data_IF_352785345437
#
_entry.id   IF_352785345437
#
_cell.length_a   1.000
_cell.length_b   1.000
_cell.length_c   1.000
_cell.angle_alpha   90.00
_cell.angle_beta   90.00
_cell.angle_gamma   90.00
#
_symmetry.space_group_name_H-M   'P 1'
#
loop_
_entity.id
_entity.type
_entity.pdbx_description
1 polymer ?
#
# COMPACT_ATOMS: atom_id res chain seq x y z
N UNK A 1 -26.52 -15.44 22.26
CA UNK A 1 -24.71 -14.60 21.71
C UNK A 1 -25.07 -13.39 20.73
N UNK A 2 -25.25 -12.28 21.14
CA UNK A 2 -25.46 -11.56 20.54
C UNK A 2 -24.02 -10.73 19.73
N UNK A 3 -23.89 -10.67 18.31
CA UNK A 3 -23.29 -10.37 17.30
C UNK A 3 -23.63 -8.73 16.74
N UNK A 4 -22.64 -7.55 17.07
CA UNK A 4 -23.28 -6.55 16.34
C UNK A 4 -22.52 -5.85 15.56
N UNK A 5 -22.34 -6.09 14.02
CA UNK A 5 -21.70 -5.63 13.07
C UNK A 5 -21.81 -4.27 12.47
N UNK A 6 -20.58 -3.46 12.37
CA UNK A 6 -21.32 -2.10 12.04
C UNK A 6 -19.59 -1.00 11.30
N UNK A 7 -19.44 -0.52 10.02
CA UNK A 7 -18.60 0.14 9.91
C UNK A 7 -17.92 1.05 10.81
N UNK A 8 -18.97 1.90 11.39
CA UNK A 8 -18.70 3.19 12.10
C UNK A 8 -19.44 3.16 13.22
N UNK A 9 -19.69 3.46 14.93
CA UNK A 9 -20.05 3.15 16.11
C UNK A 9 -19.93 4.35 16.36
N UNK A 10 -20.97 5.35 16.53
CA UNK A 10 -20.95 6.47 17.72
C UNK A 10 -21.26 6.23 18.74
N UNK A 11 -20.00 6.54 19.43
CA UNK A 11 -20.06 5.93 21.18
C UNK A 11 -20.38 7.15 22.21
N UNK A 12 -21.30 7.72 21.32
CA UNK A 12 -22.05 8.78 22.27
C UNK A 12 -23.73 8.24 22.80
N UNK A 13 -24.09 6.92 21.56
CA UNK A 13 -24.85 6.86 21.60
C UNK A 13 -25.83 5.83 22.96
N UNK A 14 -26.85 5.95 23.71
CA UNK A 14 -27.34 5.14 24.43
C UNK A 14 -27.05 4.22 24.12
N UNK A 15 -27.39 3.46 23.17
CA UNK A 15 -27.05 1.99 23.02
C UNK A 15 -25.59 1.13 22.36
N UNK A 16 -25.18 1.69 22.43
CA UNK A 16 -23.56 2.30 22.18
C UNK A 16 -22.92 1.80 23.74
N UNK A 17 -23.75 2.21 24.57
CA UNK A 17 -23.15 2.83 26.11
C UNK A 17 -23.67 1.45 27.17
N UNK A 18 -25.23 1.16 26.68
CA UNK A 18 -25.67 0.16 26.98
C UNK A 18 -25.13 -1.38 26.72
N UNK A 19 -24.73 -1.62 25.69
CA UNK A 19 -24.32 -2.98 25.77
C UNK A 19 -22.89 -3.39 25.82
N UNK A 20 -22.20 -1.98 25.73
CA UNK A 20 -20.76 -1.97 26.24
C UNK A 20 -20.40 -2.29 27.93
N UNK A 21 -21.52 -1.67 28.59
CA UNK A 21 -21.58 -1.85 29.88
C UNK A 21 -22.08 -3.72 30.48
N UNK A 22 -22.63 -4.21 29.59
CA UNK A 22 -23.00 -5.50 29.86
C UNK A 22 -21.45 -6.05 29.96
N UNK A 23 -21.76 -7.05 31.47
CA UNK A 23 -20.10 -8.05 31.51
C UNK A 23 -20.19 -8.87 30.23
N UNK A 24 -18.66 -8.87 29.97
CA UNK A 24 -18.67 -10.13 28.53
C UNK A 24 -18.56 -9.62 27.62
N UNK A 25 -19.15 -8.29 27.26
CA UNK A 25 -18.73 -6.97 25.86
C UNK A 25 -17.40 -7.15 25.85
N UNK A 26 -17.50 -7.45 24.68
CA UNK A 26 -15.79 -7.36 23.79
C UNK A 26 -16.24 -6.14 22.19
N UNK A 27 -15.44 -5.22 22.33
CA UNK A 27 -15.38 -4.45 21.33
C UNK A 27 -13.82 -4.79 20.22
N UNK A 28 -14.53 -5.48 19.32
CA UNK A 28 -13.30 -5.91 18.08
C UNK A 28 -13.64 -4.64 17.13
N UNK A 29 -12.70 -3.71 17.62
CA UNK A 29 -11.94 -2.74 17.18
C UNK A 29 -11.16 -2.79 16.64
N UNK A 30 -10.55 -2.55 15.14
CA UNK A 30 -9.20 -2.66 14.28
C UNK A 30 -8.56 -1.95 15.30
N UNK A 31 -7.00 -2.32 14.92
CA UNK A 31 -6.33 -1.18 15.66
C UNK A 31 -5.89 0.15 14.79
N UNK A 32 -5.68 1.20 15.42
CA UNK A 32 -5.44 2.26 14.47
C UNK A 32 -4.11 2.14 13.50
N UNK A 33 -3.65 2.60 12.49
CA UNK A 33 -2.56 2.56 11.61
C UNK A 33 -1.45 2.78 12.73
N UNK A 34 -1.34 3.86 13.40
CA UNK A 34 -0.27 4.23 14.65
C UNK A 34 0.09 3.65 15.38
N UNK A 35 -0.81 2.32 15.59
CA UNK A 35 0.18 1.89 16.90
C UNK A 35 -0.03 -0.16 15.99
N UNK A 36 0.11 -0.49 14.65
CA UNK A 36 0.38 -1.48 14.05
C UNK A 36 1.39 -2.34 14.60
N UNK A 37 3.04 -1.19 14.53
CA UNK A 37 4.17 -1.95 14.58
C UNK A 37 3.79 -2.46 16.37
N UNK A 38 3.61 -1.77 16.74
CA UNK A 38 2.77 -2.25 18.97
C UNK A 38 2.29 -3.27 18.52
N UNK A 39 1.33 -3.17 17.70
CA UNK A 39 0.13 -4.37 17.87
C UNK A 39 0.25 -5.72 17.17
N UNK A 40 1.20 -5.56 16.10
CA UNK A 40 1.99 -6.94 15.69
C UNK A 40 2.88 -7.17 16.56
N UNK A 41 4.17 -6.69 17.16
CA UNK A 41 4.73 -7.29 18.45
C UNK A 41 3.81 -7.85 19.50
N UNK A 42 2.82 -7.38 19.84
CA UNK A 42 2.73 -8.22 20.56
C UNK A 42 1.64 -9.26 20.58
N UNK A 43 1.16 -9.24 19.35
CA UNK A 43 0.64 -10.28 18.91
C UNK A 43 1.88 -11.47 18.50
N UNK A 44 2.86 -11.11 18.36
CA UNK A 44 3.70 -12.12 18.27
C UNK A 44 4.38 -12.53 19.49
N UNK A 45 3.98 -12.01 20.85
CA UNK A 45 4.94 -11.73 22.05
C UNK A 45 3.78 -12.67 22.50
N UNK A 46 2.09 -13.13 22.73
CA UNK A 46 1.15 -13.60 22.71
C UNK A 46 0.84 -15.58 22.16
N UNK A 47 1.96 -15.17 21.19
CA UNK A 47 2.63 -16.55 20.89
C UNK A 47 3.72 -17.36 21.14
N UNK A 48 4.08 -16.31 22.19
CA UNK A 48 6.07 -16.89 22.52
C UNK A 48 6.85 -16.79 21.56
N UNK A 49 6.88 -15.98 20.52
CA UNK A 49 7.36 -15.29 19.99
C UNK A 49 8.42 -13.83 20.29
N UNK A 50 9.74 -13.60 20.42
CA UNK A 50 10.14 -12.29 19.93
C UNK A 50 10.41 -11.92 18.61
N UNK A 51 9.90 -10.62 18.83
CA UNK A 51 9.98 -9.72 17.28
C UNK A 51 10.49 -8.29 17.44
N UNK A 52 11.46 -8.38 16.80
CA UNK A 52 11.99 -6.82 16.94
C UNK A 52 11.16 -5.59 16.09
N UNK A 53 11.45 -4.63 16.81
CA UNK A 53 10.60 -3.47 16.29
C UNK A 53 11.03 -2.95 14.37
N UNK A 54 11.95 -3.56 13.91
CA UNK A 54 12.18 -3.57 12.46
C UNK A 54 11.85 -4.29 11.79
N UNK A 55 11.08 -5.75 13.06
CA UNK A 55 10.30 -6.66 11.52
C UNK A 55 9.03 -6.30 11.76
N UNK A 56 8.77 -6.22 12.90
CA UNK A 56 7.19 -5.93 12.84
C UNK A 56 6.77 -4.53 12.03
N UNK A 57 7.93 -3.43 11.83
CA UNK A 57 7.75 -2.10 10.75
C UNK A 57 7.60 -3.00 9.70
N UNK A 58 8.62 -3.61 8.98
CA UNK A 58 8.83 -4.65 7.78
C UNK A 58 7.43 -5.33 7.46
N UNK A 59 7.28 -5.86 8.61
CA UNK A 59 5.66 -6.15 8.18
C UNK A 59 4.57 -5.56 7.62
N UNK A 60 4.56 -4.66 8.94
CA UNK A 60 3.39 -2.99 8.41
C UNK A 60 3.53 -2.79 7.31
N UNK A 61 4.91 -2.41 6.95
CA UNK A 61 5.43 -1.75 5.65
C UNK A 61 4.44 -2.63 4.14
N UNK A 62 5.23 -3.57 4.32
CA UNK A 62 4.54 -4.54 3.26
C UNK A 62 3.41 -4.83 3.50
N UNK A 63 2.44 -5.30 4.51
CA UNK A 63 0.76 -5.46 4.60
C UNK A 63 0.35 -4.56 4.31
N UNK A 64 0.69 -3.45 4.69
CA UNK A 64 0.03 -2.08 4.68
C UNK A 64 -1.26 -1.99 5.90
N UNK A 65 -2.31 -1.17 5.84
CA UNK A 65 -3.01 -0.85 7.05
C UNK A 65 -4.49 -1.89 7.08
N UNK A 66 -3.78 -3.35 6.93
CA UNK A 66 -5.36 -4.20 6.95
C UNK A 66 -4.58 -5.61 8.16
N UNK A 67 -4.84 -4.97 9.18
CA UNK A 67 -4.76 -5.82 10.27
C UNK A 67 -5.16 -7.69 10.34
N UNK A 68 -6.17 -7.82 9.34
CA UNK A 68 -6.30 -9.68 9.18
C UNK A 68 -5.46 -10.10 8.55
N UNK A 69 -5.26 -9.35 7.65
CA UNK A 69 -4.01 -9.76 6.23
C UNK A 69 -2.37 -9.80 7.68
N UNK A 70 -2.04 -8.78 8.19
CA UNK A 70 -1.18 -9.06 8.98
C UNK A 70 -0.75 -10.13 9.89
N UNK A 71 -2.01 -10.44 10.75
CA UNK A 71 -2.02 -11.96 11.44
C UNK A 71 -1.47 -12.79 10.62
N UNK A 72 -2.11 -12.95 9.34
CA UNK A 72 -1.97 -14.23 8.54
C UNK A 72 -0.48 -14.10 7.77
N UNK A 73 0.01 -13.07 7.57
CA UNK A 73 1.24 -12.82 7.50
C UNK A 73 2.54 -12.91 8.63
N UNK A 74 1.72 -12.72 9.61
CA UNK A 74 2.55 -13.22 11.42
C UNK A 74 2.41 -13.95 11.25
N UNK A 75 1.58 -15.22 11.14
CA UNK A 75 1.53 -16.49 11.63
C UNK A 75 2.56 -17.22 10.36
N UNK A 76 2.50 -17.45 8.93
CA UNK A 76 3.26 -17.83 8.37
C UNK A 76 4.76 -17.71 8.64
N UNK A 77 5.24 -16.29 9.09
CA UNK A 77 6.33 -16.25 9.81
C UNK A 77 6.87 -16.65 11.18
N UNK A 78 5.74 -16.72 12.18
CA UNK A 78 5.94 -17.64 13.27
C UNK A 78 6.22 -19.06 12.90
N UNK A 79 5.33 -19.66 12.19
CA UNK A 79 5.59 -21.17 11.23
C UNK A 79 6.41 -21.34 10.23
N UNK A 80 7.37 -20.31 9.87
CA UNK A 80 8.88 -20.24 9.31
C UNK A 80 10.09 -20.34 10.13
N UNK A 81 10.10 -19.00 10.71
CA UNK A 81 11.01 -18.94 12.06
C UNK A 81 10.89 -20.08 13.16
N UNK A 82 9.78 -20.94 13.30
CA UNK A 82 9.55 -21.83 13.70
C UNK A 82 9.94 -21.75 15.29
N UNK A 83 11.19 -22.67 15.84
CA UNK A 83 11.61 -23.11 17.17
C UNK A 83 12.73 -21.85 17.48
N UNK A 84 13.16 -21.14 16.76
CA UNK A 84 13.72 -20.26 17.01
C UNK A 84 13.39 -19.02 17.89
N UNK A 85 12.38 -18.94 17.76
CA UNK A 85 11.12 -18.22 18.40
C UNK A 85 11.28 -16.16 18.13
N UNK A 86 12.38 -15.99 17.52
CA UNK A 86 12.97 -14.49 17.17
C UNK A 86 12.86 -14.48 15.85
N UNK A 87 11.98 -13.24 15.83
CA UNK A 87 11.41 -13.49 14.10
C UNK A 87 12.49 -11.67 13.84
N UNK A 88 13.39 -11.72 12.97
CA UNK A 88 13.99 -10.72 12.46
C UNK A 88 13.63 -10.24 11.14
N UNK A 89 14.61 -9.02 10.33
CA UNK A 89 13.75 -8.35 9.61
C UNK A 89 13.84 -9.80 8.06
N UNK A 90 14.72 -9.97 8.14
CA UNK A 90 15.21 -10.96 6.80
C UNK A 90 14.19 -12.35 6.96
N UNK A 91 13.69 -12.79 8.11
CA UNK A 91 12.63 -13.49 8.40
C UNK A 91 11.53 -12.92 7.78
N UNK A 92 10.77 -11.76 7.59
CA UNK A 92 9.63 -11.42 7.30
C UNK A 92 10.03 -11.01 5.67
N UNK A 93 11.10 -10.34 5.50
CA UNK A 93 11.08 -10.35 4.05
C UNK A 93 11.23 -11.73 3.03
N UNK A 94 11.64 -12.51 3.51
CA UNK A 94 12.09 -14.46 2.93
C UNK A 94 9.94 -14.72 2.76
N UNK A 95 9.48 -14.44 3.85
CA UNK A 95 7.97 -15.41 4.06
C UNK A 95 7.07 -14.29 3.44
N UNK A 96 7.34 -13.41 3.64
CA UNK A 96 6.02 -12.19 2.93
C UNK A 96 6.35 -11.55 2.09
N UNK A 97 5.69 -11.62 0.88
CA UNK A 97 5.26 -11.17 -0.65
C UNK A 97 5.38 -9.48 -0.32
N UNK A 98 5.76 -9.10 -1.32
CA UNK A 98 5.63 -7.68 -1.52
C UNK A 98 3.99 -7.40 -1.50
N UNK A 99 3.35 -6.55 -0.82
CA UNK A 99 2.49 -6.70 -1.31
C UNK A 99 2.16 -5.38 -2.87
N UNK A 100 0.52 -5.83 -3.04
CA UNK A 100 0.01 -4.94 -3.80
C UNK A 100 0.92 -3.26 -3.68
N UNK A 101 0.73 -2.72 -2.96
CA UNK A 101 0.42 -1.44 -2.30
C UNK A 101 2.61 -1.17 -2.73
N UNK A 102 3.12 -2.23 -2.45
CA UNK A 102 4.77 -2.29 -2.23
C UNK A 102 5.49 -2.12 -3.63
N UNK A 103 4.40 -3.39 -5.04
CA UNK A 103 4.96 -3.66 -6.10
C UNK A 103 4.25 -2.33 -6.76
N UNK A 104 3.44 -1.84 -6.45
CA UNK A 104 3.21 0.00 -7.28
C UNK A 104 4.13 0.46 -6.92
N UNK A 105 4.55 1.00 -5.91
CA UNK A 105 5.81 1.87 -5.71
C UNK A 105 7.02 1.55 -6.10
N UNK A 106 7.27 0.51 -6.41
CA UNK A 106 8.56 -0.79 -7.21
C UNK A 106 8.39 -0.71 -8.46
N UNK A 107 6.82 -0.50 -9.38
CA UNK A 107 6.96 0.03 -10.35
C UNK A 107 7.28 1.44 -10.83
N UNK A 108 6.67 1.98 -10.10
CA UNK A 108 7.15 3.68 -9.86
C UNK A 108 8.40 4.08 -10.16
N UNK A 109 9.12 3.35 -8.77
CA UNK A 109 10.10 3.56 -9.24
C UNK A 109 11.35 3.02 -10.45
N UNK A 110 10.74 2.01 -11.05
CA UNK A 110 11.41 1.40 -12.30
C UNK A 110 11.29 2.31 -13.13
N UNK A 111 9.83 3.02 -13.52
CA UNK A 111 9.53 3.86 -14.33
C UNK A 111 10.16 4.88 -13.99
N UNK A 112 10.70 5.67 -13.03
CA UNK A 112 11.62 6.78 -12.89
C UNK A 112 12.83 6.65 -12.75
N UNK A 113 13.34 5.30 -12.40
CA UNK A 113 14.60 5.09 -12.67
C UNK A 113 14.71 4.49 -14.41
N UNK A 114 14.09 4.98 -15.06
CA UNK A 114 14.24 4.71 -16.91
C UNK A 114 14.48 3.34 -16.44
N UNK A 115 13.99 2.61 -16.04
CA UNK A 115 14.73 1.15 -16.01
C UNK A 115 13.21 0.44 -16.57
N UNK A 116 12.96 0.06 -18.39
CA UNK A 116 12.17 -0.77 -18.53
C UNK A 116 12.05 -1.95 -18.44
N UNK A 117 13.13 -2.78 -18.37
CA UNK A 117 13.57 -3.91 -18.02
C UNK A 117 12.89 -4.38 -16.58
N UNK A 118 13.05 -3.48 -15.85
CA UNK A 118 12.24 -4.00 -14.35
C UNK A 118 10.71 -3.67 -14.36
N UNK A 119 10.72 -2.53 -14.63
CA UNK A 119 9.24 -1.68 -14.84
C UNK A 119 8.20 -2.91 -15.92
N UNK A 120 9.07 -3.92 -16.54
CA UNK A 120 7.96 -4.56 -17.55
C UNK A 120 7.85 -6.19 -16.71
N UNK A 121 9.20 -6.54 -15.81
CA UNK A 121 9.12 -7.41 -15.11
C UNK A 121 8.10 -7.73 -14.07
N UNK A 122 7.72 -6.01 -13.41
CA UNK A 122 6.71 -5.89 -12.12
C UNK A 122 5.17 -6.15 -12.90
N UNK A 123 5.20 -5.20 -14.13
CA UNK A 123 3.96 -5.24 -14.82
C UNK A 123 3.59 -7.05 -14.88
N UNK A 124 4.59 -7.56 -15.43
CA UNK A 124 4.36 -9.33 -16.05
C UNK A 124 3.89 -10.04 -14.56
N UNK A 125 4.57 -9.92 -13.57
CA UNK A 125 4.51 -10.43 -12.37
C UNK A 125 2.75 -9.96 -12.06
N UNK A 126 2.61 -9.07 -12.18
CA UNK A 126 1.14 -8.37 -11.69
C UNK A 126 0.15 -9.68 -12.47
N UNK A 127 0.53 -9.51 -13.76
CA UNK A 127 -0.49 -9.90 -14.91
C UNK A 127 -0.64 -11.48 -14.40
N UNK A 128 0.20 -12.48 -14.60
CA UNK A 128 1.01 -13.65 -14.24
C UNK A 128 -0.06 -13.60 -12.66
N UNK A 129 -0.11 -13.26 -11.75
CA UNK A 129 -0.75 -13.48 -10.66
C UNK A 129 -2.40 -12.85 -10.66
N UNK A 130 -2.46 -12.91 -12.43
CA UNK A 130 -4.33 -12.89 -12.61
C UNK A 130 -4.75 -11.32 -12.08
N UNK A 131 -4.06 -10.34 -11.99
CA UNK A 131 -4.76 -8.89 -11.87
C UNK A 131 -4.80 -8.08 -13.23
N UNK A 132 -6.20 -7.86 -13.65
CA UNK A 132 -6.67 -7.52 -14.56
C UNK A 132 -5.77 -6.07 -14.71
N UNK A 133 -5.46 -5.74 -16.55
CA UNK A 133 -4.69 -4.97 -17.09
C UNK A 133 -5.14 -3.53 -16.30
N UNK A 134 -6.60 -2.99 -16.55
CA UNK A 134 -7.28 -1.98 -16.34
C UNK A 134 -7.14 -1.57 -14.82
N UNK A 135 -6.79 -2.68 -13.87
CA UNK A 135 -6.77 -2.54 -12.74
C UNK A 135 -5.16 -2.15 -12.10
N UNK A 136 -4.18 -2.62 -12.27
CA UNK A 136 -3.14 -2.28 -12.44
C UNK A 136 -2.50 -0.80 -13.53
N UNK A 137 -3.90 -0.41 -14.36
CA UNK A 137 -3.09 1.15 -14.67
C UNK A 137 -3.91 2.02 -14.03
N UNK A 138 -4.92 1.81 -13.26
CA UNK A 138 -5.87 2.43 -11.91
C UNK A 138 -4.64 2.63 -10.96
N UNK A 139 -4.19 1.88 -10.80
CA UNK A 139 -3.16 1.92 -9.05
C UNK A 139 -2.22 3.00 -10.18
N UNK A 140 -1.60 2.60 -11.28
CA UNK A 140 -0.57 3.53 -11.49
C UNK A 140 -0.49 4.89 -11.77
N UNK A 141 -1.83 4.91 -11.78
CA UNK A 141 -2.17 6.29 -12.39
C UNK A 141 -2.79 7.19 -11.22
N UNK A 142 -3.33 6.83 -10.31
CA UNK A 142 -3.31 6.41 -8.76
C UNK A 142 -2.33 7.48 -7.98
N UNK A 143 -1.45 6.36 -8.13
CA UNK A 143 0.48 6.62 -8.05
C UNK A 143 0.82 7.94 -8.62
N UNK A 144 0.65 8.41 -9.53
CA UNK A 144 1.02 9.18 -9.92
C UNK A 144 0.13 10.55 -9.55
N UNK A 145 -1.29 10.39 -8.83
CA UNK A 145 -2.22 11.44 -8.76
C UNK A 145 -1.43 12.00 -7.47
N UNK A 146 -0.86 11.34 -6.36
CA UNK A 146 -0.55 10.80 -5.18
C UNK A 146 0.24 11.85 -5.19
N UNK A 147 1.42 11.65 -6.16
CA UNK A 147 3.13 12.31 -6.10
C UNK A 147 2.64 13.82 -6.40
N UNK A 148 1.85 13.59 -7.62
CA UNK A 148 1.46 15.18 -7.94
C UNK A 148 0.79 15.92 -7.01
N UNK A 149 0.03 15.83 -6.22
CA UNK A 149 -1.08 16.56 -5.18
C UNK A 149 -0.12 16.20 -4.00
N UNK A 150 1.06 15.55 -3.17
CA UNK A 150 2.14 15.66 -2.22
C UNK A 150 3.03 17.19 -2.99
N UNK A 151 3.18 16.70 -4.46
CA UNK A 151 4.43 18.31 -4.62
C UNK A 151 3.68 19.31 -4.85
N UNK A 152 2.43 19.53 -5.03
CA UNK A 152 1.93 20.79 -4.77
C UNK A 152 1.70 21.32 -3.54
N UNK A 153 1.49 20.70 -2.65
CA UNK A 153 1.47 20.86 -1.26
C UNK A 153 2.85 21.26 -0.79
N UNK A 154 3.96 20.48 -0.96
CA UNK A 154 5.49 21.05 -0.96
C UNK A 154 5.73 22.05 -1.19
N UNK A 155 5.31 22.48 -2.48
CA UNK A 155 5.15 23.93 -3.01
C UNK A 155 5.04 24.94 -2.43
N UNK A 156 3.87 24.55 -2.07
CA UNK A 156 3.25 25.79 -0.54
C UNK A 156 3.76 25.41 0.71
N UNK A 157 4.60 24.85 1.13
CA UNK A 157 5.95 24.98 2.15
C UNK A 157 5.03 24.49 3.01
N UNK A 158 4.01 22.94 2.64
CA UNK A 158 3.27 22.61 4.18
C UNK A 158 4.56 21.62 4.62
N UNK A 159 4.22 21.19 5.91
CA UNK A 159 5.06 20.17 6.18
C UNK A 159 4.26 18.56 6.18
N UNK A 160 5.22 17.63 5.88
CA UNK A 160 4.75 15.99 5.70
C UNK A 160 3.60 15.81 6.48
N UNK A 161 4.29 15.87 7.90
CA UNK A 161 2.98 15.29 8.93
C UNK A 161 1.85 16.27 8.54
N UNK A 162 1.54 17.53 8.03
CA UNK A 162 0.13 18.00 8.19
C UNK A 162 -0.30 17.45 6.31
N UNK A 163 0.35 17.00 5.86
CA UNK A 163 0.22 16.72 3.45
C UNK A 163 -0.82 15.58 4.07
N UNK A 164 -0.32 14.53 4.91
CA UNK A 164 -1.26 13.11 5.09
C UNK A 164 -2.64 13.39 5.57
N UNK A 165 -2.68 14.74 6.67
CA UNK A 165 -3.61 14.55 7.10
C UNK A 165 -4.84 15.41 5.97
N UNK A 166 -4.17 16.87 5.32
CA UNK A 166 -4.63 17.59 4.32
C UNK A 166 -5.64 16.31 3.39
N UNK A 167 -4.26 15.04 2.84
CA UNK A 167 -4.82 14.58 2.04
C UNK A 167 -6.12 13.44 2.20
N UNK A 168 -6.14 13.17 3.03
CA UNK A 168 -6.83 12.29 4.26
C UNK A 168 -6.10 10.90 3.93
N UNK A 169 -4.57 10.54 3.56
CA UNK A 169 -3.94 9.76 3.29
C UNK A 169 -3.25 9.28 4.22
N UNK A 170 -2.99 7.62 4.18
CA UNK A 170 -2.40 7.21 4.91
C UNK A 170 -0.60 7.84 4.77
N UNK A 171 -0.24 8.20 6.13
CA UNK A 171 1.21 8.81 6.37
C UNK A 171 2.39 8.46 5.21
N UNK A 172 2.54 6.81 5.62
CA UNK A 172 3.22 5.80 4.76
C UNK A 172 3.40 6.03 3.58
N UNK A 173 2.19 6.18 2.64
CA UNK A 173 1.61 6.97 1.66
C UNK A 173 2.56 8.15 1.21
N UNK A 174 2.52 9.26 1.66
CA UNK A 174 2.85 10.26 1.55
C UNK A 174 4.35 10.36 1.75
N UNK A 175 5.09 9.84 2.74
CA UNK A 175 6.56 10.11 2.60
C UNK A 175 6.99 9.02 1.87
N UNK A 176 6.22 7.93 1.37
CA UNK A 176 6.90 7.32 0.23
C UNK A 176 6.87 8.46 -1.41
N UNK A 177 5.76 8.99 -1.33
CA UNK A 177 5.43 10.27 -2.33
C UNK A 177 6.38 10.91 -2.80
N UNK A 178 6.46 11.35 -1.61
CA UNK A 178 7.78 12.37 -0.83
C UNK A 178 9.05 12.27 -1.96
N UNK A 179 9.45 10.93 -1.43
CA UNK A 179 10.66 10.52 -1.93
C UNK A 179 10.73 10.64 -3.82
N UNK A 180 9.72 10.54 -4.85
CA UNK A 180 9.54 10.59 -5.61
C UNK A 180 9.28 12.03 -6.46
N UNK A 181 8.87 13.21 -5.42
CA UNK A 181 8.20 14.11 -6.07
C UNK A 181 9.72 15.36 -6.33
N UNK A 182 11.21 15.22 -5.87
CA UNK A 182 12.19 15.34 -6.59
C UNK A 182 12.35 15.07 -8.12
N UNK A 183 11.83 13.86 -8.20
CA UNK A 183 12.28 13.27 -9.59
C UNK A 183 11.36 13.13 -10.93
N UNK A 184 10.27 13.92 -10.28
CA UNK A 184 8.64 14.10 -11.36
C UNK A 184 8.93 15.61 -11.55
N UNK A 185 9.13 16.68 -12.64
CA UNK A 185 9.13 17.53 -13.21
C UNK A 185 7.14 17.74 -13.10
N UNK A 186 6.58 18.91 -13.05
CA UNK A 186 5.34 18.81 -13.23
C UNK A 186 5.24 18.92 -14.96
N UNK A 187 5.84 18.86 -15.66
CA UNK A 187 6.12 19.11 -17.35
C UNK A 187 5.40 17.04 -17.93
N UNK A 188 6.14 16.60 -16.85
CA UNK A 188 6.70 15.22 -16.87
C UNK A 188 5.38 13.83 -16.28
N UNK A 189 5.02 14.66 -14.93
CA UNK A 189 3.41 14.08 -14.75
C UNK A 189 2.43 14.67 -15.38
N UNK A 190 2.33 15.46 -15.87
CA UNK A 190 1.22 16.11 -17.30
C UNK A 190 1.36 15.35 -18.06
N UNK A 191 2.63 14.68 -18.70
CA UNK A 191 2.74 14.17 -19.75
C UNK A 191 2.53 12.14 -19.19
N UNK A 192 2.91 11.43 -18.19
CA UNK A 192 2.37 10.75 -17.74
C UNK A 192 0.83 10.35 -17.67
N UNK A 193 -0.18 11.53 -17.47
CA UNK A 193 -1.25 11.31 -17.14
C UNK A 193 -1.78 11.70 -18.43
N UNK A 194 -1.23 12.04 -19.58
CA UNK A 194 -2.02 12.00 -20.70
C UNK A 194 -1.80 10.91 -21.28
N UNK A 195 -0.57 9.61 -21.51
CA UNK A 195 -0.31 8.72 -21.78
C UNK A 195 -1.31 7.98 -20.66
N UNK A 196 -1.49 7.64 -19.68
CA UNK A 196 -2.44 7.60 -18.81
C UNK A 196 -4.03 7.27 -19.37
N UNK A 197 -4.63 8.69 -19.68
CA UNK A 197 -6.02 8.52 -20.22
C UNK A 197 -5.83 7.79 -21.39
N UNK A 198 -4.83 8.16 -22.32
CA UNK A 198 -4.66 7.23 -23.61
C UNK A 198 -4.89 5.62 -23.31
N UNK A 199 -4.25 5.20 -22.42
CA UNK A 199 -4.00 3.56 -22.13
C UNK A 199 -5.44 3.31 -21.75
N UNK A 200 -6.28 4.35 -20.57
CA UNK A 200 -7.35 3.74 -20.27
C UNK A 200 -8.66 4.16 -20.89
N UNK A 201 -8.46 4.75 -22.33
CA UNK A 201 -9.13 4.46 -23.30
C UNK A 201 -9.23 3.75 -23.91
N UNK A 202 -7.62 3.01 -24.13
CA UNK A 202 -7.63 1.83 -25.02
C UNK A 202 -8.51 0.69 -24.94
N UNK A 203 -7.91 0.45 -23.03
CA UNK A 203 -8.39 -0.76 -22.52
C UNK A 203 -9.92 -0.95 -22.30
N UNK A 204 -10.37 0.29 -22.23
CA UNK A 204 -12.09 0.38 -22.35
C UNK A 204 -12.92 0.44 -23.88
N UNK A 205 -12.31 0.98 -24.89
CA UNK A 205 -13.07 0.71 -26.02
C UNK A 205 -12.63 0.39 -27.21
N UNK A 206 -11.42 -0.11 -27.22
CA UNK A 206 -10.65 -0.88 -28.73
C UNK A 206 -11.11 -2.61 -28.21
N UNK A 207 -10.55 -2.78 -29.15
CA UNK A 207 -10.33 -4.64 -29.18
C UNK A 207 -8.63 -4.65 -29.39
N UNK A 208 -7.96 -4.05 -29.16
CA UNK A 208 -6.49 -4.08 -28.67
C UNK A 208 -6.21 -5.18 -27.32
N UNK A 209 -5.09 -5.65 -28.11
CA UNK A 209 -4.85 -6.77 -26.71
C UNK A 209 -4.62 -5.85 -25.59
N UNK A 210 -5.35 -6.14 -24.09
CA UNK A 210 -5.42 -5.13 -22.80
C UNK A 210 -3.68 -5.40 -22.49
N UNK A 211 -2.83 -6.31 -22.78
CA UNK A 211 -1.67 -6.66 -22.03
C UNK A 211 -0.68 -5.90 -23.04
N UNK A 212 -1.04 -5.82 -24.49
CA UNK A 212 -0.04 -5.10 -24.92
C UNK A 212 -0.07 -3.53 -25.00
N UNK A 213 -1.62 -2.70 -24.75
CA UNK A 213 -1.92 -1.16 -24.26
C UNK A 213 -0.39 -1.17 -22.93
N UNK A 214 -1.04 -1.59 -22.10
CA UNK A 214 0.18 -1.59 -20.59
C UNK A 214 1.68 -1.53 -21.21
N UNK A 215 2.05 -2.98 -22.21
CA UNK A 215 3.49 -2.89 -21.99
C UNK A 215 3.99 -1.18 -22.88
N UNK A 216 3.24 -1.23 -24.04
CA UNK A 216 3.29 0.44 -24.71
C UNK A 216 3.21 1.44 -23.65
N UNK A 217 2.02 1.74 -22.59
CA UNK A 217 2.34 2.60 -21.61
C UNK A 217 3.01 2.60 -20.94
N UNK A 218 3.56 1.24 -20.44
CA UNK A 218 4.96 1.32 -19.34
C UNK A 218 6.25 1.68 -20.10
N UNK A 219 6.44 1.73 -21.44
CA UNK A 219 7.21 1.49 -22.02
C UNK A 219 7.62 3.50 -22.75
N UNK A 220 6.16 3.66 -23.08
CA UNK A 220 5.35 5.12 -23.25
C UNK A 220 6.37 6.18 -22.18
N UNK A 221 5.61 5.69 -20.65
CA UNK A 221 6.18 6.64 -19.71
C UNK A 221 7.79 6.35 -18.71
N UNK A 222 8.28 5.61 -19.63
CA UNK A 222 10.12 5.20 -19.40
C UNK A 222 10.74 6.07 -20.25
N UNK A 223 10.53 6.04 -21.81
CA UNK A 223 10.82 6.90 -22.54
C UNK A 223 11.00 8.22 -22.57
N UNK A 224 10.05 8.74 -22.01
CA UNK A 224 10.01 10.33 -21.89
C UNK A 224 11.45 11.10 -21.80
N UNK A 225 11.98 11.83 -22.95
CA UNK A 225 13.18 12.35 -22.67
C UNK A 225 13.00 13.90 -22.24
N UNK A 226 14.06 14.49 -21.73
CA UNK A 226 14.80 15.93 -21.36
C UNK A 226 13.76 17.02 -21.90
#
# INVERSE_FOLDING_TARGET
>A
CLVITADKVDRKRKVYKALTKIKGAVACEAPKENVLVTWIRDKAKDQGYAMNTNAARALVNRVGAHPGVLVQELNKTLIYVGKNKKVSEKDVQEVVGETRLETIFSLTDALKNKNPHKALQLLNNQLDHGEEPIKIMGMIAWQFRVIWEVKNYQQRNIPSNQIAKAMGANPFVVEKALQHTKNFSNQQLRRAYLQLTQADRSLKSTSQDPVFVMQTLILGLTATRH
#
